data_IF_672562328743
#
_entry.id   IF_672562328743
#
_cell.length_a   1.000
_cell.length_b   1.000
_cell.length_c   1.000
_cell.angle_alpha   90.00
_cell.angle_beta   90.00
_cell.angle_gamma   90.00
#
_symmetry.space_group_name_H-M   'P 1'
#
loop_
_entity.id
_entity.type
_entity.pdbx_description
1 polymer ?
#
# COMPACT_ATOMS: atom_id res chain seq x y z
N UNK A 1 -5.62 8.90 10.38
CA UNK A 1 -5.36 9.35 10.12
C UNK A 1 -4.65 9.66 9.30
N UNK A 2 -4.59 10.48 8.68
CA UNK A 2 -3.82 10.87 7.11
C UNK A 2 -3.06 11.91 7.22
N UNK A 3 -2.38 11.98 6.91
CA UNK A 3 -1.86 13.45 6.95
C UNK A 3 -1.92 13.87 5.71
N UNK A 4 -2.06 12.76 4.56
CA UNK A 4 -3.25 13.55 3.54
C UNK A 4 -4.04 14.95 3.70
N UNK A 5 -4.66 14.66 4.25
CA UNK A 5 -5.99 15.18 4.48
C UNK A 5 -5.77 16.85 4.50
N UNK A 6 -4.59 16.84 5.55
CA UNK A 6 -4.53 18.61 5.63
C UNK A 6 -4.15 19.01 4.25
N UNK A 7 -3.59 18.74 3.15
CA UNK A 7 -2.93 19.78 2.42
C UNK A 7 -3.92 20.55 1.86
N UNK A 8 -3.47 21.37 1.85
CA UNK A 8 -4.40 22.84 1.47
C UNK A 8 -4.64 23.01 0.37
N UNK A 9 -5.68 23.06 -0.20
CA UNK A 9 -6.37 23.17 -1.28
C UNK A 9 -6.07 21.38 -2.19
N UNK A 10 -5.85 20.36 -1.51
CA UNK A 10 -6.10 19.26 -2.04
C UNK A 10 -7.69 18.32 -2.11
N UNK A 11 -7.66 17.87 -2.79
CA UNK A 11 -8.99 17.62 -3.28
C UNK A 11 -8.58 16.15 -3.60
N UNK A 12 -9.02 15.04 -2.69
CA UNK A 12 -8.84 13.67 -3.32
C UNK A 12 -9.94 12.92 -3.23
N UNK A 13 -9.55 11.94 -4.43
CA UNK A 13 -10.59 11.37 -4.94
C UNK A 13 -10.64 9.68 -4.90
N UNK A 14 -11.54 9.15 -4.33
CA UNK A 14 -11.42 7.74 -4.43
C UNK A 14 -11.85 6.83 -5.34
N UNK A 15 -11.27 6.38 -6.63
CA UNK A 15 -12.61 5.77 -7.52
C UNK A 15 -12.86 4.50 -7.02
N UNK A 16 -14.00 3.80 -8.13
CA UNK A 16 -14.80 3.27 -7.86
C UNK A 16 -14.39 2.31 -7.45
N UNK A 17 -13.54 1.69 -8.28
CA UNK A 17 -12.71 0.11 -9.07
C UNK A 17 -11.67 0.22 -7.76
N UNK A 18 -11.36 1.49 -6.93
CA UNK A 18 -10.30 1.31 -6.06
C UNK A 18 -11.31 1.11 -4.51
N UNK A 19 -12.21 1.89 -3.92
CA UNK A 19 -13.09 2.11 -3.34
C UNK A 19 -13.10 0.73 -2.70
N UNK A 20 -13.39 -0.35 -3.52
CA UNK A 20 -13.58 -1.57 -2.94
C UNK A 20 -12.61 -2.45 -2.33
N UNK A 21 -11.49 -1.85 -2.44
CA UNK A 21 -10.18 -2.63 -1.77
C UNK A 21 -9.81 -3.91 -2.42
N UNK A 22 -8.47 -4.31 -1.91
CA UNK A 22 -8.06 -5.24 -1.96
C UNK A 22 -7.88 -5.74 -0.32
N UNK A 23 -7.97 -7.11 -0.22
CA UNK A 23 -8.41 -8.25 1.04
C UNK A 23 -6.67 -8.27 0.93
N UNK A 24 -6.00 -8.14 2.25
CA UNK A 24 -4.52 -8.72 2.36
C UNK A 24 -4.68 -8.77 4.00
N UNK A 25 -3.36 -10.16 3.83
CA UNK A 25 -3.33 -10.19 5.53
C UNK A 25 -1.62 -10.84 5.65
N UNK A 26 -1.09 -10.12 4.62
CA UNK A 26 0.46 -10.31 4.77
C UNK A 26 1.21 -9.08 3.79
N UNK A 27 2.09 -8.73 4.39
CA UNK A 27 2.62 -7.72 3.77
C UNK A 27 4.72 -7.55 3.54
N UNK A 28 5.10 -7.72 2.50
CA UNK A 28 6.18 -7.18 2.30
C UNK A 28 6.97 -6.22 2.07
N UNK A 29 7.80 -6.24 2.28
CA UNK A 29 8.21 -4.68 2.67
C UNK A 29 10.17 -4.86 2.26
N UNK A 30 10.07 -3.95 0.74
CA UNK A 30 11.41 -4.04 0.18
C UNK A 30 12.16 -2.71 -0.06
N UNK A 31 13.05 -1.94 0.17
CA UNK A 31 13.80 -0.47 -0.32
C UNK A 31 15.37 -0.95 -0.73
N UNK A 32 15.44 0.27 -1.94
CA UNK A 32 16.53 0.65 -2.20
C UNK A 32 16.77 2.17 -1.70
N UNK A 33 18.00 2.59 -2.39
CA UNK A 33 17.71 4.10 -1.91
C UNK A 33 16.81 4.77 -2.54
N UNK A 34 15.96 4.57 -3.52
CA UNK A 34 15.33 5.58 -4.39
C UNK A 34 14.42 5.05 -3.77
N UNK A 35 13.53 3.82 -3.66
CA UNK A 35 12.40 3.38 -3.20
C UNK A 35 11.82 2.82 -2.22
N UNK A 36 10.57 2.60 -1.68
CA UNK A 36 10.26 1.71 -1.02
C UNK A 36 8.74 1.30 -1.53
N UNK A 37 8.92 -0.23 -1.61
CA UNK A 37 7.91 -0.84 -2.29
C UNK A 37 7.21 -2.12 -0.74
N UNK A 38 5.99 -2.00 -0.77
CA UNK A 38 4.80 -2.83 -0.36
C UNK A 38 4.22 -3.46 -0.63
N UNK A 39 4.52 -4.64 -0.92
CA UNK A 39 3.13 -5.67 -1.79
C UNK A 39 2.75 -6.05 -0.68
N UNK A 40 1.62 -6.40 -0.83
CA UNK A 40 -0.05 -7.07 0.20
C UNK A 40 -0.07 -7.88 -0.47
N UNK A 41 -0.22 -8.96 0.36
CA UNK A 41 -0.62 -10.49 -0.14
C UNK A 41 -1.59 -10.92 0.71
N UNK A 42 -2.20 -11.83 -0.01
CA UNK A 42 -2.76 -12.47 0.72
C UNK A 42 -2.57 -14.13 1.03
N UNK A 43 -2.34 -15.23 2.03
CA UNK A 43 -1.87 -16.04 1.94
C UNK A 43 -2.64 -16.65 2.53
N UNK A 44 -3.80 -18.14 2.15
CA UNK A 44 -5.13 -18.77 2.52
C UNK A 44 -4.76 -20.11 2.78
N UNK A 45 -5.45 -20.80 3.41
CA UNK A 45 -5.26 -22.33 3.69
C UNK A 45 -5.57 -23.02 2.62
N UNK A 46 -4.28 -23.95 2.09
CA UNK A 46 -4.70 -24.57 1.33
C UNK A 46 -3.83 -24.34 -0.35
N UNK A 47 -3.61 -22.92 -0.55
CA UNK A 47 -2.50 -22.62 -1.17
C UNK A 47 -1.54 -22.50 -1.32
N UNK A 48 -0.45 -23.37 -1.79
CA UNK A 48 0.93 -23.40 -1.47
C UNK A 48 1.71 -22.00 -1.26
N UNK A 49 1.27 -20.99 -2.17
CA UNK A 49 2.08 -19.82 -2.12
C UNK A 49 0.93 -18.80 -1.84
N UNK A 50 1.98 -17.30 -0.97
CA UNK A 50 1.08 -16.26 -0.61
C UNK A 50 1.09 -15.54 -2.31
N UNK A 51 -0.14 -14.80 -2.54
CA UNK A 51 -0.43 -13.98 -3.56
C UNK A 51 -0.48 -12.78 -3.58
N UNK A 52 0.21 -11.99 -4.14
CA UNK A 52 0.30 -10.57 -4.09
C UNK A 52 -0.53 -9.90 -4.73
N UNK A 53 -1.44 -9.34 -3.94
CA UNK A 53 -2.94 -8.45 -4.46
C UNK A 53 -2.37 -7.25 -4.58
N UNK A 54 -1.40 -6.16 -4.25
CA UNK A 54 -1.20 -4.72 -4.48
C UNK A 54 0.13 -4.97 -4.44
N UNK A 55 0.98 -3.70 -5.21
CA UNK A 55 1.77 -3.12 -4.72
C UNK A 55 1.67 -1.37 -4.93
N UNK A 56 2.59 -1.06 -3.67
CA UNK A 56 2.63 0.14 -4.08
C UNK A 56 3.56 0.53 -3.66
N UNK A 57 4.39 1.55 -4.43
CA UNK A 57 5.63 2.11 -4.43
C UNK A 57 5.74 3.48 -4.12
N UNK A 58 6.13 3.64 -3.12
CA UNK A 58 6.21 4.87 -2.22
C UNK A 58 7.68 5.90 -2.24
N UNK A 59 7.46 6.94 -2.15
CA UNK A 59 8.95 7.21 -1.84
C UNK A 59 9.85 7.60 -0.74
N UNK A 60 11.23 7.17 -0.13
CA UNK A 60 11.37 6.80 1.14
C UNK A 60 10.81 7.58 2.32
N UNK A 61 11.14 8.92 2.19
CA UNK A 61 10.71 9.41 3.09
C UNK A 61 8.91 9.77 3.17
N UNK A 62 8.07 9.43 2.15
CA UNK A 62 6.81 8.74 2.79
C UNK A 62 6.79 7.86 3.63
N UNK A 63 7.48 7.02 2.83
CA UNK A 63 7.37 5.41 3.59
C UNK A 63 7.59 5.81 5.10
N UNK A 64 8.62 6.83 5.61
CA UNK A 64 9.08 6.68 6.67
C UNK A 64 7.72 7.30 8.02
N UNK A 65 7.20 8.47 7.15
CA UNK A 65 6.15 8.91 7.66
C UNK A 65 4.89 7.86 8.27
N UNK A 66 4.87 6.96 7.64
CA UNK A 66 3.71 6.39 7.28
C UNK A 66 4.12 4.99 8.55
N UNK A 67 5.61 4.72 8.22
CA UNK A 67 5.86 3.63 9.19
C UNK A 67 6.21 4.34 10.94
#
# INVERSE_FOLDING_TARGET
>A
MNENENKQGLQIELPQDVAKGNYANFAIITHSSSDFVVDFACVLPGLPKAQVTSRVILAPEHAKRLL
#
